data_IF_517819573975
#
_entry.id   IF_517819573975
#
_cell.length_a   1.000
_cell.length_b   1.000
_cell.length_c   1.000
_cell.angle_alpha   90.00
_cell.angle_beta   90.00
_cell.angle_gamma   90.00
#
_symmetry.space_group_name_H-M   'P 1'
#
loop_
_entity.id
_entity.type
_entity.pdbx_description
1 polymer ?
#
# COMPACT_ATOMS: atom_id res chain seq x y z
N UNK A 1 28.64 -21.71 2.54
CA UNK A 1 27.59 -21.74 2.02
C UNK A 1 27.26 -20.09 1.74
N UNK A 2 27.80 -19.60 0.11
CA UNK A 2 27.41 -17.78 -0.03
C UNK A 2 26.37 -17.59 0.13
N UNK A 3 25.77 -16.75 1.08
CA UNK A 3 24.51 -16.22 0.91
C UNK A 3 24.75 -15.11 -0.48
N UNK A 4 24.15 -15.19 -1.69
CA UNK A 4 23.75 -14.57 -2.42
C UNK A 4 23.41 -12.95 -2.13
N UNK A 5 24.04 -12.08 -2.33
CA UNK A 5 23.87 -10.54 -2.13
C UNK A 5 23.08 -10.35 -3.47
N UNK A 6 22.11 -10.24 -4.02
CA UNK A 6 21.49 -9.40 -4.52
C UNK A 6 21.46 -7.93 -4.60
N UNK A 7 22.32 -7.36 -5.43
CA UNK A 7 22.60 -6.13 -5.79
C UNK A 7 21.51 -5.51 -6.50
N UNK A 8 20.72 -4.29 -5.76
CA UNK A 8 19.63 -3.67 -6.32
C UNK A 8 20.59 -3.15 -7.33
N UNK A 9 19.32 -2.65 -8.17
CA UNK A 9 19.88 -2.29 -9.56
C UNK A 9 20.12 -0.47 -8.97
N UNK A 10 21.00 -0.01 -9.11
CA UNK A 10 21.31 2.06 -8.46
C UNK A 10 20.37 2.57 -9.49
N UNK A 11 18.76 3.31 -8.78
CA UNK A 11 18.54 4.70 -8.81
C UNK A 11 19.38 5.55 -8.15
N UNK A 12 19.54 6.50 -8.67
CA UNK A 12 19.71 7.98 -7.76
C UNK A 12 18.88 7.85 -6.16
N UNK A 13 19.63 7.80 -5.18
CA UNK A 13 19.62 7.85 -3.99
C UNK A 13 18.69 9.88 -3.82
N UNK A 14 17.16 9.33 -3.23
CA UNK A 14 16.81 10.45 -2.89
C UNK A 14 17.07 10.70 -1.39
N UNK A 15 17.57 12.60 -1.03
CA UNK A 15 17.81 12.42 0.43
C UNK A 15 16.17 13.26 0.95
N UNK A 16 15.96 12.19 2.13
CA UNK A 16 15.02 12.83 2.82
C UNK A 16 14.88 13.41 4.15
N UNK A 17 14.84 14.82 4.15
CA UNK A 17 15.27 15.47 5.59
C UNK A 17 14.40 15.29 6.22
N UNK A 18 14.43 15.45 7.76
CA UNK A 18 13.26 15.15 8.79
C UNK A 18 14.00 15.56 10.17
N UNK A 19 13.08 16.67 10.43
CA UNK A 19 12.90 17.25 11.82
C UNK A 19 12.70 16.13 12.94
N UNK A 20 13.22 16.30 14.20
CA UNK A 20 12.52 15.41 15.26
C UNK A 20 13.17 16.01 16.32
N UNK A 21 12.51 16.06 17.43
CA UNK A 21 12.25 16.71 19.10
C UNK A 21 13.92 15.53 19.85
N UNK A 22 14.32 15.99 20.62
CA UNK A 22 15.35 14.98 21.31
C UNK A 22 14.30 13.96 21.99
N UNK A 23 13.38 13.90 22.69
CA UNK A 23 12.88 12.75 22.66
C UNK A 23 12.06 11.63 21.96
N UNK A 24 12.12 12.31 20.39
CA UNK A 24 12.37 11.18 19.44
C UNK A 24 13.16 11.01 18.85
N UNK A 25 14.22 11.70 19.30
CA UNK A 25 15.26 10.80 18.64
C UNK A 25 15.92 9.84 19.49
N UNK A 26 15.83 10.33 20.86
CA UNK A 26 16.31 9.10 21.49
C UNK A 26 15.96 7.44 21.30
N UNK A 27 14.25 8.03 21.19
CA UNK A 27 13.41 6.55 21.15
C UNK A 27 13.80 5.85 20.05
N UNK A 28 13.56 6.34 18.61
CA UNK A 28 14.17 6.07 17.57
C UNK A 28 15.46 5.13 17.78
N UNK A 29 16.68 5.99 18.23
CA UNK A 29 17.79 5.33 18.43
C UNK A 29 17.60 4.18 19.37
N UNK A 30 17.28 4.07 20.17
CA UNK A 30 17.51 2.67 21.59
C UNK A 30 16.31 1.65 20.74
N UNK A 31 15.38 2.03 19.53
CA UNK A 31 15.13 1.28 19.16
C UNK A 31 15.65 0.38 18.09
N UNK A 32 16.16 1.14 17.36
CA UNK A 32 17.56 0.48 15.64
C UNK A 32 18.57 0.12 17.13
N UNK A 33 19.38 0.51 17.99
CA UNK A 33 20.22 -0.13 18.94
C UNK A 33 19.88 -1.37 18.94
N UNK A 34 18.30 -1.78 19.74
CA UNK A 34 17.62 -3.18 20.70
C UNK A 34 17.79 -3.93 18.85
N UNK A 35 17.72 -3.26 17.54
CA UNK A 35 17.83 -4.25 16.70
C UNK A 35 19.19 -4.24 15.89
N UNK A 36 20.01 -3.76 16.55
CA UNK A 36 21.57 -3.57 15.43
C UNK A 36 21.80 -3.38 14.44
N UNK A 37 20.56 -2.24 14.18
CA UNK A 37 20.39 -1.48 12.85
C UNK A 37 21.05 -0.15 12.74
N UNK A 38 21.28 0.35 12.04
CA UNK A 38 21.52 2.16 11.98
C UNK A 38 20.50 2.82 11.83
N UNK A 39 20.36 3.97 12.77
CA UNK A 39 18.77 4.99 12.92
C UNK A 39 18.23 5.02 11.42
N UNK A 40 19.52 5.11 10.19
CA UNK A 40 18.61 5.61 9.28
C UNK A 40 17.42 4.45 8.37
N UNK A 41 18.03 3.58 8.74
CA UNK A 41 18.07 2.21 7.73
C UNK A 41 16.41 1.94 8.77
N UNK A 42 16.48 1.91 9.95
CA UNK A 42 15.27 1.58 11.08
C UNK A 42 14.48 2.33 10.31
N UNK A 43 14.49 3.80 10.21
CA UNK A 43 13.14 4.93 9.86
C UNK A 43 12.70 4.38 8.87
N UNK A 44 13.84 4.05 7.49
CA UNK A 44 13.03 3.96 6.49
C UNK A 44 12.31 2.96 6.31
N UNK A 45 13.06 1.57 7.17
CA UNK A 45 12.25 0.22 6.98
C UNK A 45 11.09 0.65 7.61
N UNK A 46 10.49 1.22 8.87
CA UNK A 46 9.44 1.40 9.33
C UNK A 46 8.37 2.16 8.29
N UNK A 47 8.82 3.11 7.94
CA UNK A 47 8.38 4.03 7.61
C UNK A 47 7.41 3.68 6.34
N UNK A 48 8.41 2.93 5.49
CA UNK A 48 8.11 2.44 4.17
C UNK A 48 6.67 0.70 4.31
N UNK A 49 7.00 0.57 5.77
CA UNK A 49 6.35 -0.85 5.78
C UNK A 49 4.77 -0.22 6.59
N UNK A 50 4.99 1.09 6.83
CA UNK A 50 3.64 1.57 7.28
C UNK A 50 2.45 2.26 6.29
N UNK A 51 3.89 2.89 4.87
CA UNK A 51 3.29 3.25 3.98
C UNK A 51 2.18 2.45 3.04
N UNK A 52 3.14 1.29 3.24
CA UNK A 52 2.57 -0.25 2.70
C UNK A 52 0.98 -0.31 3.36
N UNK A 53 0.99 -0.29 4.71
CA UNK A 53 0.09 -0.76 5.62
C UNK A 53 -1.38 0.50 4.92
N UNK A 54 -1.29 1.75 4.87
CA UNK A 54 -1.80 2.71 4.67
C UNK A 54 -2.58 2.58 2.97
N UNK A 55 -1.36 1.95 2.38
CA UNK A 55 -2.01 1.98 0.75
C UNK A 55 -3.07 0.89 0.58
N UNK A 56 -1.99 -0.40 1.34
CA UNK A 56 -3.06 -1.51 1.23
C UNK A 56 -4.62 -1.70 1.88
N UNK A 57 -4.59 -0.72 3.11
CA UNK A 57 -6.07 -0.33 3.86
C UNK A 57 -7.15 -0.03 2.91
N UNK A 58 -6.63 0.94 1.27
CA UNK A 58 -7.71 0.91 0.74
C UNK A 58 -7.88 0.17 -0.76
N UNK A 59 -7.29 -0.97 -0.44
CA UNK A 59 -7.66 -1.85 -1.20
C UNK A 59 -8.33 -3.17 -0.71
N UNK A 60 -8.21 -3.43 0.54
CA UNK A 60 -8.91 -4.28 1.51
C UNK A 60 -10.21 -3.81 1.70
N UNK A 61 -11.17 -4.40 1.74
CA UNK A 61 -12.95 -4.40 2.09
C UNK A 61 -12.94 -5.41 2.93
N UNK A 62 -12.97 -5.43 4.05
CA UNK A 62 -13.37 -6.24 5.27
C UNK A 62 -15.13 -6.17 5.66
N UNK A 63 -15.68 -7.28 5.20
CA UNK A 63 -16.81 -7.43 4.70
C UNK A 63 -17.13 -8.66 6.14
N UNK A 64 -18.04 -8.52 6.54
CA UNK A 64 -18.97 -9.42 7.32
C UNK A 64 -19.54 -10.48 6.46
N UNK A 65 -19.28 -11.65 7.02
CA UNK A 65 -19.68 -13.15 5.84
C UNK A 65 -21.14 -12.99 5.41
N UNK A 66 -22.16 -12.36 6.15
CA UNK A 66 -23.82 -12.05 5.67
C UNK A 66 -23.35 -11.51 4.13
N UNK A 67 -22.70 -10.42 4.39
CA UNK A 67 -22.52 -9.67 3.45
C UNK A 67 -21.85 -10.05 2.15
N UNK A 68 -20.58 -10.68 2.57
CA UNK A 68 -19.83 -11.62 1.57
C UNK A 68 -20.59 -12.72 0.81
N UNK A 69 -21.30 -13.10 1.30
CA UNK A 69 -22.39 -14.41 1.10
C UNK A 69 -23.24 -13.54 -0.11
N UNK A 70 -23.62 -12.63 0.14
CA UNK A 70 -24.84 -11.56 -0.60
C UNK A 70 -23.62 -10.99 -1.75
N UNK A 71 -22.61 -10.71 -1.74
CA UNK A 71 -21.69 -10.27 -2.97
C UNK A 71 -21.42 -11.06 -3.69
N UNK A 72 -21.25 -12.43 -3.43
CA UNK A 72 -21.10 -13.83 -4.00
C UNK A 72 -21.90 -13.97 -4.99
N UNK A 73 -23.31 -14.28 -4.51
CA UNK A 73 -24.22 -14.50 -4.77
C UNK A 73 -24.90 -13.14 -6.32
N UNK A 74 -24.41 -11.93 -6.08
CA UNK A 74 -24.77 -11.34 -7.06
C UNK A 74 -23.70 -11.48 -8.09
N UNK A 75 -22.35 -11.93 -7.74
CA UNK A 75 -21.33 -11.70 -9.09
C UNK A 75 -21.60 -13.20 -9.86
N UNK A 76 -22.04 -14.21 -9.03
CA UNK A 76 -22.63 -15.54 -9.76
C UNK A 76 -23.87 -15.25 -10.63
N UNK A 77 -24.78 -14.44 -10.43
CA UNK A 77 -25.98 -14.11 -11.30
C UNK A 77 -25.64 -13.52 -12.53
N UNK A 78 -26.37 -13.89 -13.35
CA UNK A 78 -25.98 -13.77 -15.01
C UNK A 78 -26.08 -11.86 -15.41
N UNK A 79 -25.75 -11.11 -16.02
CA UNK A 79 -25.83 -9.53 -15.74
C UNK A 79 -27.39 -9.35 -15.80
N UNK A 80 -27.86 -8.90 -15.43
CA UNK A 80 -29.61 -8.42 -16.19
C UNK A 80 -29.44 -7.40 -16.89
N UNK A 81 -30.22 -7.57 -17.93
CA UNK A 81 -30.58 -6.43 -19.18
C UNK A 81 -30.95 -4.82 -18.52
N UNK A 82 -29.28 -4.14 -18.35
CA UNK A 82 -29.66 -2.47 -17.63
C UNK A 82 -29.17 -2.10 -19.04
N UNK A 83 -30.50 -1.31 -19.53
CA UNK A 83 -30.70 -0.47 -20.37
C UNK A 83 -30.45 0.87 -20.28
N UNK A 84 -30.12 1.35 -18.66
CA UNK A 84 -29.08 2.44 -18.46
C UNK A 84 -27.14 2.50 -18.28
N UNK A 85 -27.10 1.18 -18.48
CA UNK A 85 -25.74 1.16 -18.50
C UNK A 85 -25.46 0.27 -19.67
N UNK A 86 -25.75 0.14 -21.22
CA UNK A 86 -25.43 0.15 -22.42
C UNK A 86 -25.70 1.12 -22.86
N UNK A 87 -26.44 2.39 -22.24
CA UNK A 87 -26.20 3.62 -22.56
C UNK A 87 -24.71 4.37 -22.42
N UNK A 88 -24.78 3.84 -21.01
CA UNK A 88 -23.72 4.84 -20.50
C UNK A 88 -22.28 4.04 -21.22
N UNK A 89 -22.05 2.58 -21.35
CA UNK A 89 -21.29 2.47 -22.15
C UNK A 89 -20.69 2.31 -23.68
N UNK A 90 -22.00 3.25 -24.11
CA UNK A 90 -21.86 3.50 -25.80
C UNK A 90 -21.60 5.10 -25.44
N UNK A 91 -21.76 6.00 -24.51
CA UNK A 91 -21.33 7.38 -24.36
C UNK A 91 -20.39 7.77 -24.53
N UNK A 92 -19.53 8.39 -25.23
CA UNK A 92 -18.11 9.00 -25.41
C UNK A 92 -17.60 9.56 -24.51
N UNK A 93 -16.63 9.24 -23.73
CA UNK A 93 -15.77 9.59 -22.74
C UNK A 93 -15.34 10.87 -22.97
N UNK A 94 -15.71 11.68 -22.25
CA UNK A 94 -15.23 13.27 -22.02
C UNK A 94 -13.92 13.58 -22.38
N UNK A 95 -13.00 12.67 -22.22
CA UNK A 95 -11.33 12.43 -22.52
C UNK A 95 -11.01 12.16 -23.72
N UNK A 96 -11.51 11.43 -24.64
CA UNK A 96 -11.36 10.57 -25.64
C UNK A 96 -11.45 12.02 -26.78
N UNK A 97 -10.64 12.94 -27.08
CA UNK A 97 -10.70 13.96 -28.12
C UNK A 97 -9.34 13.32 -28.70
#
# INVERSE_FOLDING_TARGET
MKRSETKAVGGQGQTINLRASQKQKTLIDRAAEMLGRSRSDFMLDTACREAEAVLLDRRYFALPPEIYERFTALLDRPPARNQQLRRLLRTKALWDK
#
